data_IF_338846257225
#
_entry.id   IF_338846257225
#
_cell.length_a   1.000
_cell.length_b   1.000
_cell.length_c   1.000
_cell.angle_alpha   90.00
_cell.angle_beta   90.00
_cell.angle_gamma   90.00
#
_symmetry.space_group_name_H-M   'P 1'
#
loop_
_entity.id
_entity.type
_entity.pdbx_description
1 polymer ?
#
# COMPACT_ATOMS: atom_id res chain seq x y z
N UNK A 1 47.55 -8.95 26.83
CA UNK A 1 47.63 -9.61 25.19
C UNK A 1 47.25 -8.98 23.97
N UNK A 2 48.02 -7.21 23.99
CA UNK A 2 48.73 -8.08 22.28
C UNK A 2 48.31 -8.77 21.34
N UNK A 3 48.19 -8.54 20.40
CA UNK A 3 48.47 -7.13 19.18
C UNK A 3 47.62 -7.05 18.47
N UNK A 4 47.22 -5.45 17.79
CA UNK A 4 46.73 -5.15 16.89
C UNK A 4 47.88 -5.02 16.22
N UNK A 5 47.27 -5.49 14.91
CA UNK A 5 48.43 -5.86 13.58
C UNK A 5 48.00 -5.39 12.47
N UNK A 6 48.90 -4.28 12.42
CA UNK A 6 48.81 -4.13 10.84
C UNK A 6 48.55 -2.92 10.09
N UNK A 7 48.68 -1.58 10.06
CA UNK A 7 48.40 -0.60 8.44
C UNK A 7 49.19 -1.21 7.17
N UNK A 8 48.37 -0.37 6.29
CA UNK A 8 49.07 -0.02 5.02
C UNK A 8 49.88 -1.14 3.97
N UNK A 9 49.99 -1.31 2.64
CA UNK A 9 49.06 0.16 1.77
C UNK A 9 48.79 -0.63 0.32
N UNK A 10 48.20 0.03 -0.39
CA UNK A 10 47.98 -0.25 -1.97
C UNK A 10 47.37 0.74 -2.64
N UNK A 11 48.76 1.58 -3.43
CA UNK A 11 48.15 2.40 -4.21
C UNK A 11 48.09 1.56 -5.67
N UNK A 12 47.37 2.19 -6.32
CA UNK A 12 46.87 1.89 -8.22
C UNK A 12 45.24 1.31 -8.04
N UNK A 13 44.91 2.43 -8.53
CA UNK A 13 45.05 2.76 -10.14
C UNK A 13 43.96 4.13 -10.15
N UNK A 14 45.23 5.05 -10.50
CA UNK A 14 44.86 6.39 -11.20
C UNK A 14 45.02 6.24 -12.95
N UNK A 15 43.79 6.63 -13.58
CA UNK A 15 43.95 6.79 -14.80
C UNK A 15 43.58 5.60 -15.89
N UNK A 16 42.22 6.10 -15.99
CA UNK A 16 41.42 5.40 -17.44
C UNK A 16 39.65 6.83 -17.71
N UNK A 17 40.38 7.98 -16.78
CA UNK A 17 39.45 8.61 -17.30
C UNK A 17 39.12 9.75 -18.40
N UNK A 18 39.90 9.16 -19.44
CA UNK A 18 40.65 10.06 -20.86
C UNK A 18 40.85 9.23 -22.03
N UNK A 19 39.63 8.19 -22.48
CA UNK A 19 39.53 7.72 -23.93
C UNK A 19 37.95 7.26 -23.98
N UNK A 20 37.77 8.40 -24.79
CA UNK A 20 36.47 8.43 -25.48
C UNK A 20 36.05 9.38 -26.68
N UNK A 21 36.14 10.82 -26.76
CA UNK A 21 35.98 11.62 -27.78
C UNK A 21 36.47 10.67 -29.62
N UNK A 22 35.32 10.01 -29.33
CA UNK A 22 35.54 9.45 -31.12
C UNK A 22 34.02 9.76 -31.40
N UNK A 23 33.69 10.96 -32.26
CA UNK A 23 32.29 11.11 -33.29
C UNK A 23 31.97 9.36 -33.34
N UNK A 24 31.00 9.28 -32.84
CA UNK A 24 30.80 7.75 -33.62
C UNK A 24 29.58 8.38 -34.68
N UNK A 25 29.62 7.85 -35.86
CA UNK A 25 28.76 8.40 -36.96
C UNK A 25 27.78 8.21 -36.94
N UNK A 26 26.39 9.13 -37.25
CA UNK A 26 25.58 8.85 -37.82
C UNK A 26 24.85 7.03 -38.67
N UNK A 27 24.15 6.36 -38.22
CA UNK A 27 24.10 5.33 -38.89
C UNK A 27 23.95 3.82 -38.21
N UNK A 28 23.71 4.51 -36.74
CA UNK A 28 22.93 2.91 -35.97
C UNK A 28 21.80 3.45 -35.84
N UNK A 29 20.81 2.24 -36.68
CA UNK A 29 19.74 2.56 -36.91
C UNK A 29 19.49 2.39 -35.50
N UNK A 30 18.87 2.83 -34.78
CA UNK A 30 18.16 2.85 -33.18
C UNK A 30 16.94 1.27 -33.58
N UNK A 31 17.72 0.30 -33.44
CA UNK A 31 16.98 -0.92 -32.73
C UNK A 31 15.85 -0.90 -32.23
N UNK A 32 14.62 -0.11 -32.35
CA UNK A 32 13.55 0.21 -31.44
C UNK A 32 12.89 -1.42 -31.08
N UNK A 33 13.79 -1.75 -29.76
CA UNK A 33 13.21 -3.14 -28.46
C UNK A 33 11.56 -2.64 -28.11
N UNK A 34 10.85 -2.53 -29.00
CA UNK A 34 9.44 -1.75 -28.89
C UNK A 34 8.25 -2.93 -28.15
N UNK A 35 9.15 -4.44 -28.52
CA UNK A 35 8.30 -5.61 -28.14
C UNK A 35 8.86 -6.32 -27.40
N UNK A 36 9.99 -5.87 -26.61
CA UNK A 36 10.72 -6.57 -25.66
C UNK A 36 9.79 -7.80 -25.50
N UNK A 37 10.03 -8.84 -25.52
CA UNK A 37 8.61 -9.79 -25.66
C UNK A 37 8.12 -10.25 -23.63
N UNK A 38 6.56 -9.37 -23.59
CA UNK A 38 5.93 -9.49 -22.59
C UNK A 38 5.79 -10.87 -22.24
N UNK A 39 5.85 -10.81 -20.79
CA UNK A 39 6.25 -11.82 -19.76
C UNK A 39 5.04 -12.86 -20.34
N UNK A 40 3.87 -12.20 -20.25
CA UNK A 40 2.40 -13.35 -20.26
C UNK A 40 2.63 -13.21 -21.97
N UNK A 41 2.06 -13.97 -22.79
CA UNK A 41 1.86 -14.04 -23.69
C UNK A 41 0.21 -13.72 -24.26
N UNK A 42 -0.02 -12.96 -25.33
CA UNK A 42 -1.51 -13.03 -25.27
C UNK A 42 -2.14 -14.24 -25.95
N UNK A 43 -3.43 -14.52 -26.02
CA UNK A 43 -3.76 -15.78 -26.40
C UNK A 43 -5.37 -15.16 -26.77
N UNK A 44 -5.92 -16.11 -27.58
CA UNK A 44 -7.50 -15.64 -28.02
C UNK A 44 -8.42 -16.54 -27.63
N UNK A 45 -9.55 -15.73 -27.14
CA UNK A 45 -10.85 -16.68 -26.94
C UNK A 45 -10.13 -17.72 -25.92
N UNK A 46 -9.36 -17.82 -24.93
CA UNK A 46 -8.81 -18.64 -23.92
C UNK A 46 -8.69 -17.80 -22.85
N UNK A 47 -8.79 -18.72 -21.62
CA UNK A 47 -8.38 -17.84 -20.23
C UNK A 47 -6.66 -17.10 -20.16
N UNK A 48 -6.62 -16.43 -19.82
CA UNK A 48 -5.25 -15.54 -19.90
C UNK A 48 -4.14 -16.28 -19.34
N UNK A 49 -2.80 -16.42 -19.14
CA UNK A 49 -1.97 -16.52 -18.34
C UNK A 49 -1.72 -15.80 -17.36
N UNK A 50 -1.94 -16.00 -16.23
CA UNK A 50 -1.87 -14.95 -14.92
C UNK A 50 -0.95 -16.12 -13.94
N UNK A 51 0.35 -14.79 -13.89
CA UNK A 51 1.48 -15.13 -12.91
C UNK A 51 1.42 -15.37 -11.17
N UNK A 52 1.75 -16.15 -10.74
CA UNK A 52 1.40 -16.93 -9.37
C UNK A 52 1.44 -16.22 -8.22
N UNK A 53 2.59 -15.31 -8.24
CA UNK A 53 2.68 -14.24 -7.84
C UNK A 53 2.00 -12.56 -8.13
N UNK A 54 1.03 -12.68 -9.13
CA UNK A 54 -0.07 -11.53 -9.06
C UNK A 54 -0.96 -12.43 -8.21
N UNK A 55 -1.59 -13.54 -8.55
CA UNK A 55 -2.55 -13.95 -7.88
C UNK A 55 -2.55 -13.84 -6.19
N UNK A 56 -1.31 -14.33 -5.54
CA UNK A 56 -1.10 -14.20 -4.19
C UNK A 56 -0.62 -13.50 -3.82
N UNK A 57 -0.56 -11.73 -4.66
CA UNK A 57 -0.71 -10.56 -4.15
C UNK A 57 -2.19 -9.91 -3.93
N UNK A 58 -2.54 -10.81 -5.04
CA UNK A 58 -4.21 -10.11 -5.18
C UNK A 58 -4.73 -10.46 -3.90
N UNK A 59 -4.67 -11.76 -3.53
CA UNK A 59 -5.07 -12.77 -2.64
C UNK A 59 -4.83 -11.82 -1.21
N UNK A 60 -3.56 -11.65 -1.01
CA UNK A 60 -2.59 -10.92 0.17
C UNK A 60 -3.40 -9.46 0.77
N UNK A 61 -3.84 -8.78 -0.41
CA UNK A 61 -4.10 -7.57 -0.02
C UNK A 61 -5.75 -7.46 0.30
N UNK A 62 -6.54 -8.55 -0.64
CA UNK A 62 -8.02 -8.70 -0.17
C UNK A 62 -8.22 -9.13 1.18
N UNK A 63 -7.05 -10.45 1.71
CA UNK A 63 -6.76 -10.34 3.03
C UNK A 63 -6.49 -9.50 3.79
N UNK A 64 -5.81 -8.71 3.50
CA UNK A 64 -5.65 -7.60 4.54
C UNK A 64 -6.35 -6.67 4.83
N UNK A 65 -7.46 -6.21 3.91
CA UNK A 65 -8.29 -5.62 3.59
C UNK A 65 -9.33 -6.32 4.68
N UNK A 66 -9.63 -7.75 4.46
CA UNK A 66 -11.26 -8.03 5.40
C UNK A 66 -10.36 -8.17 6.54
N UNK A 67 -9.18 -8.74 6.49
CA UNK A 67 -8.24 -8.44 8.28
C UNK A 67 -8.89 -6.97 8.87
N UNK A 68 -8.48 -6.10 8.56
CA UNK A 68 -8.51 -4.62 8.59
C UNK A 68 -9.68 -4.29 8.92
N UNK A 69 -10.58 -4.67 8.87
CA UNK A 69 -12.57 -4.28 8.46
C UNK A 69 -13.03 -5.11 9.76
N UNK A 70 -12.33 -6.13 9.89
CA UNK A 70 -12.72 -7.22 10.82
C UNK A 70 -12.42 -7.09 12.40
N UNK A 71 -11.07 -6.32 11.94
CA UNK A 71 -10.19 -6.00 12.81
C UNK A 71 -10.59 -4.60 13.85
N UNK A 72 -10.64 -3.52 12.56
CA UNK A 72 -11.66 -2.22 13.25
C UNK A 72 -12.56 -2.37 13.95
N UNK A 73 -13.65 -3.45 13.57
CA UNK A 73 -14.96 -3.38 14.38
C UNK A 73 -15.30 -4.15 15.62
N UNK A 74 -13.98 -4.97 15.82
CA UNK A 74 -13.38 -5.72 16.56
C UNK A 74 -13.41 -4.76 18.16
N UNK A 75 -11.99 -3.70 17.56
CA UNK A 75 -11.53 -2.76 18.55
C UNK A 75 -12.44 -1.67 18.43
N UNK A 76 -13.05 -1.09 17.09
CA UNK A 76 -13.61 0.00 17.63
C UNK A 76 -14.89 -0.33 16.68
N UNK A 77 -16.17 -1.22 17.75
CA UNK A 77 -16.87 -0.82 17.60
C UNK A 77 -18.50 -0.06 17.60
N UNK A 78 -17.77 1.06 17.98
CA UNK A 78 -18.79 2.28 18.75
C UNK A 78 -18.66 3.18 17.63
N UNK A 79 -17.89 3.91 16.70
CA UNK A 79 -18.40 4.19 15.63
C UNK A 79 -18.91 3.66 14.68
N UNK A 80 -19.01 2.21 14.56
CA UNK A 80 -20.80 1.98 13.84
C UNK A 80 -22.05 1.41 14.35
N UNK A 81 -21.50 1.23 15.91
CA UNK A 81 -23.10 0.88 16.74
C UNK A 81 -23.45 2.30 17.48
N UNK A 82 -22.89 3.27 17.41
CA UNK A 82 -23.13 4.39 17.53
C UNK A 82 -21.99 4.50 19.61
N UNK A 83 -21.98 5.60 19.69
CA UNK A 83 -20.72 5.68 20.86
C UNK A 83 -21.63 6.31 21.94
N UNK A 84 -23.20 6.84 22.14
CA UNK A 84 -23.67 7.14 23.19
C UNK A 84 -25.17 6.11 22.86
N UNK A 85 -25.67 5.84 24.03
CA UNK A 85 -26.99 4.93 23.87
C UNK A 85 -28.03 6.29 23.53
N UNK A 86 -29.04 6.03 22.49
CA UNK A 86 -30.21 7.50 22.14
C UNK A 86 -31.16 7.04 23.37
N UNK A 87 -31.23 8.36 23.89
CA UNK A 87 -32.21 8.38 24.76
C UNK A 87 -33.84 7.97 24.18
N UNK A 88 -34.69 7.44 24.91
CA UNK A 88 -36.02 7.60 24.49
C UNK A 88 -36.65 9.06 24.94
N UNK A 89 -37.57 9.63 24.26
CA UNK A 89 -37.41 10.55 24.60
C UNK A 89 -39.14 10.72 25.08
N UNK A 90 -39.76 9.70 25.55
CA UNK A 90 -41.19 9.36 26.36
C UNK A 90 -40.28 9.20 27.58
N UNK A 91 -39.47 8.96 28.24
CA UNK A 91 -39.06 8.70 29.38
C UNK A 91 -38.50 10.40 30.01
N UNK A 92 -38.06 11.16 29.58
CA UNK A 92 -38.29 12.70 30.15
C UNK A 92 -39.50 12.73 30.97
N UNK A 93 -39.22 13.39 31.99
CA UNK A 93 -40.30 13.75 32.74
C UNK A 93 -40.58 15.37 32.56
N UNK A 94 -42.47 15.35 32.82
CA UNK A 94 -42.82 16.66 32.30
C UNK A 94 -42.35 17.61 33.47
N UNK A 95 -41.12 17.37 34.00
CA UNK A 95 -40.76 18.41 35.00
C UNK A 95 -39.42 18.94 34.67
N UNK A 96 -38.84 18.05 33.69
CA UNK A 96 -37.91 18.31 32.72
C UNK A 96 -37.74 19.26 31.62
N UNK A 97 -39.22 18.80 30.98
CA UNK A 97 -39.47 19.26 29.93
C UNK A 97 -40.24 20.55 29.72
N UNK A 98 -40.48 21.03 30.99
CA UNK A 98 -41.20 22.35 31.71
C UNK A 98 -42.72 22.35 31.36
N UNK A 99 -43.75 21.31 31.37
CA UNK A 99 -44.53 21.18 30.67
C UNK A 99 -45.58 21.18 32.07
N UNK A 100 -46.46 22.18 32.55
CA UNK A 100 -47.26 22.49 33.54
C UNK A 100 -47.90 21.42 33.59
N UNK A 101 -48.51 20.63 34.36
CA UNK A 101 -50.03 20.29 34.61
C UNK A 101 -51.37 21.48 34.44
N UNK A 102 -51.74 20.71 33.53
CA UNK A 102 -53.10 21.75 32.94
C UNK A 102 -54.10 21.19 34.52
N UNK A 103 -54.06 22.10 35.06
CA UNK A 103 -55.16 21.96 36.26
C UNK A 103 -56.33 22.47 35.90
N UNK A 104 -57.08 22.11 34.95
CA UNK A 104 -58.64 22.54 35.11
C UNK A 104 -59.21 22.17 35.76
N UNK A 105 -59.75 22.54 36.58
CA UNK A 105 -61.28 22.03 37.28
C UNK A 105 -62.51 21.98 37.14
#
# INVERSE_FOLDING_TARGET
MSALTRLAPLARVGGHFFRGLRARAAGGAGVRHAGGGVHIKPQYRQFPQLTRSQVIKAEFFSATMWFWILWRFWHDSDAVLGHFPYPDPSQWTDEELGILPDDED
#
